data_IF_597155023916
#
_entry.id   IF_597155023916
#
_cell.length_a   1.000
_cell.length_b   1.000
_cell.length_c   1.000
_cell.angle_alpha   90.00
_cell.angle_beta   90.00
_cell.angle_gamma   90.00
#
_symmetry.space_group_name_H-M   'P 1'
#
loop_
_entity.id
_entity.type
_entity.pdbx_description
1 polymer ?
#
# COMPACT_ATOMS: atom_id res chain seq x y z
N UNK A 1 -2.84 18.88 -6.82
CA UNK A 1 -3.67 17.87 -5.75
C UNK A 1 -3.03 17.92 -4.48
N UNK A 2 -3.76 17.99 -3.60
CA UNK A 2 -3.46 18.16 -2.12
C UNK A 2 -3.90 16.97 -1.68
N UNK A 3 -2.78 16.47 -0.53
CA UNK A 3 -3.52 14.87 0.20
C UNK A 3 -4.77 14.73 0.94
N UNK A 4 -5.14 15.87 1.51
CA UNK A 4 -6.64 15.92 1.67
C UNK A 4 -7.76 16.00 0.41
N UNK A 5 -7.36 16.08 -0.79
CA UNK A 5 -8.21 16.06 -1.72
C UNK A 5 -7.82 14.63 -2.22
N UNK A 6 -7.30 14.18 -2.19
CA UNK A 6 -6.80 12.95 -2.45
C UNK A 6 -7.44 12.11 -1.20
N UNK A 7 -7.87 12.39 0.02
CA UNK A 7 -8.32 11.34 0.42
C UNK A 7 -9.86 11.36 0.72
N UNK A 8 -10.51 12.90 0.49
CA UNK A 8 -11.48 12.73 0.09
C UNK A 8 -12.03 11.75 -1.00
N UNK A 9 -11.72 12.06 -2.32
CA UNK A 9 -11.56 11.05 -3.99
C UNK A 9 -11.70 9.96 -3.35
N UNK A 10 -10.82 9.53 -2.40
CA UNK A 10 -10.63 8.19 -2.21
C UNK A 10 -11.50 7.28 -1.10
N UNK A 11 -12.33 8.16 -0.28
CA UNK A 11 -13.42 7.99 0.67
C UNK A 11 -14.56 7.93 -0.69
N UNK A 12 -14.56 9.18 -1.15
CA UNK A 12 -16.24 9.02 -2.01
C UNK A 12 -15.66 7.98 -3.06
N UNK A 13 -15.07 7.55 -3.39
CA UNK A 13 -14.83 6.20 -4.15
C UNK A 13 -14.95 4.72 -3.52
N UNK A 14 -14.62 4.77 -2.24
CA UNK A 14 -14.45 3.35 -1.31
C UNK A 14 -16.49 3.28 -1.20
N UNK A 15 -16.40 4.30 -0.55
CA UNK A 15 -18.34 4.27 -0.20
C UNK A 15 -18.93 3.61 -0.82
N UNK A 16 -18.50 4.37 -2.40
CA UNK A 16 -20.03 3.78 -3.77
C UNK A 16 -19.25 2.44 -4.22
N UNK A 17 -17.94 1.94 -3.84
CA UNK A 17 -17.50 0.86 -4.88
C UNK A 17 -17.22 -0.31 -3.97
N UNK A 18 -17.30 -0.15 -2.82
CA UNK A 18 -17.26 -1.29 -1.54
C UNK A 18 -18.37 -2.06 -1.35
N UNK A 19 -19.21 -1.50 -1.17
CA UNK A 19 -20.67 -2.02 -1.20
C UNK A 19 -21.15 -2.82 -2.49
N UNK A 20 -20.75 -2.55 -3.48
CA UNK A 20 -21.17 -3.18 -4.62
C UNK A 20 -20.34 -4.49 -4.85
N UNK A 21 -18.73 -4.32 -4.45
CA UNK A 21 -18.40 -5.50 -4.28
C UNK A 21 -18.48 -6.50 -3.32
N UNK A 22 -19.03 -6.33 -2.00
CA UNK A 22 -19.97 -7.08 -1.48
C UNK A 22 -20.83 -7.59 -1.92
N UNK A 23 -21.41 -7.20 -2.59
CA UNK A 23 -22.95 -7.62 -3.23
C UNK A 23 -22.70 -8.97 -4.55
N UNK A 24 -21.56 -8.61 -5.35
CA UNK A 24 -21.01 -9.52 -5.73
C UNK A 24 -19.94 -10.52 -5.47
N UNK A 25 -19.07 -10.58 -4.29
CA UNK A 25 -18.06 -11.06 -3.57
C UNK A 25 -16.73 -10.89 -4.17
N UNK A 26 -16.61 -9.80 -4.73
CA UNK A 26 -15.31 -9.35 -5.36
C UNK A 26 -14.44 -8.64 -4.22
N UNK A 27 -13.01 -9.05 -4.54
CA UNK A 27 -12.25 -8.48 -3.26
C UNK A 27 -11.52 -7.21 -4.38
N UNK A 28 -11.78 -6.07 -3.53
CA UNK A 28 -11.29 -5.05 -4.09
C UNK A 28 -9.61 -4.86 -3.39
N UNK A 29 -8.30 -5.76 -4.14
CA UNK A 29 -7.34 -5.00 -3.46
C UNK A 29 -6.26 -3.86 -3.87
N UNK A 30 -5.88 -2.97 -3.55
CA UNK A 30 -5.15 -1.97 -3.98
C UNK A 30 -4.05 -2.10 -3.43
N UNK A 31 -2.94 -1.63 -4.58
CA UNK A 31 -1.48 -2.18 -4.74
C UNK A 31 -1.40 -0.71 -3.61
N UNK A 32 -0.01 -0.79 -2.78
CA UNK A 32 0.87 0.34 -2.72
C UNK A 32 1.39 1.44 -3.94
N UNK A 33 1.64 2.18 -3.86
CA UNK A 33 1.71 3.83 -4.68
C UNK A 33 3.55 3.05 -5.03
N UNK A 34 3.71 2.70 -5.66
CA UNK A 34 5.59 2.47 -6.34
C UNK A 34 6.01 3.14 -6.92
N UNK A 35 7.56 4.11 -6.32
CA UNK A 35 7.96 3.88 -5.44
C UNK A 35 6.84 4.16 -4.70
N UNK A 36 7.77 3.34 -3.12
CA UNK A 36 7.34 4.27 -1.48
C UNK A 36 7.86 5.55 -1.95
N UNK A 37 6.92 6.94 -1.54
CA UNK A 37 7.65 7.65 -1.25
C UNK A 37 6.53 8.90 -0.18
N UNK A 38 7.23 10.11 0.42
CA UNK A 38 6.65 10.24 1.60
C UNK A 38 4.99 11.24 1.05
N UNK A 39 4.04 11.55 1.54
CA UNK A 39 2.95 12.38 1.65
C UNK A 39 3.34 13.59 0.55
N UNK A 40 4.57 14.05 0.51
CA UNK A 40 4.74 15.19 -0.06
C UNK A 40 4.71 14.94 -1.25
N UNK A 41 4.94 13.45 -2.31
CA UNK A 41 5.49 13.31 -3.10
C UNK A 41 6.08 13.82 -4.15
N UNK A 42 6.25 14.19 -5.23
CA UNK A 42 7.00 15.16 -5.91
C UNK A 42 6.29 15.73 -7.38
N UNK A 43 7.01 16.76 -7.58
CA UNK A 43 6.62 17.74 -8.85
C UNK A 43 5.16 18.45 -8.41
N UNK A 44 4.86 18.57 -6.85
CA UNK A 44 3.89 19.62 -6.55
C UNK A 44 2.39 18.39 -6.42
N UNK A 45 2.75 16.90 -6.82
CA UNK A 45 1.79 16.27 -6.35
C UNK A 45 1.76 15.51 -5.17
N UNK A 46 1.11 15.44 -4.27
CA UNK A 46 1.07 14.49 -3.36
C UNK A 46 0.49 13.21 -3.33
N UNK A 47 1.06 11.88 -2.57
CA UNK A 47 0.87 10.99 -2.79
C UNK A 47 0.45 10.77 -1.31
N UNK A 48 -0.37 10.19 -1.25
CA UNK A 48 -0.72 9.19 0.16
C UNK A 48 -1.02 7.66 0.17
N UNK A 49 -0.53 7.04 -0.80
CA UNK A 49 -0.40 5.41 -0.49
C UNK A 49 0.96 5.00 -0.67
N UNK A 50 1.71 6.14 -0.33
CA UNK A 50 3.45 5.76 -0.48
C UNK A 50 4.23 5.08 0.97
N UNK A 51 3.35 5.09 1.49
CA UNK A 51 3.53 5.26 3.10
C UNK A 51 2.89 4.23 3.95
N UNK A 52 3.60 3.30 4.94
CA UNK A 52 2.95 2.45 5.66
C UNK A 52 1.75 3.21 6.30
N UNK A 53 1.50 4.55 6.83
CA UNK A 53 0.77 5.16 7.45
C UNK A 53 -0.90 5.55 7.00
N UNK A 54 -0.51 5.75 5.48
CA UNK A 54 -1.12 5.82 4.08
C UNK A 54 -2.21 5.06 3.78
N UNK A 55 -1.01 3.54 4.29
CA UNK A 55 -1.86 2.24 3.82
C UNK A 55 -2.69 1.72 4.84
N UNK A 56 -2.69 1.95 5.97
CA UNK A 56 -2.86 2.07 7.20
C UNK A 56 -4.83 2.96 7.71
N UNK A 57 -4.73 4.35 7.03
CA UNK A 57 -5.74 4.83 6.43
C UNK A 57 -6.14 4.60 5.38
N UNK A 58 -5.72 3.85 4.46
CA UNK A 58 -6.80 3.24 3.51
C UNK A 58 -7.58 2.26 3.69
N UNK A 59 -7.31 1.03 4.35
CA UNK A 59 -7.74 0.24 5.46
C UNK A 59 -8.65 0.53 6.01
N UNK A 60 -8.79 1.53 6.60
CA UNK A 60 -9.55 2.45 7.81
C UNK A 60 -10.99 2.64 7.13
N UNK A 61 -10.62 2.85 5.89
CA UNK A 61 -12.30 3.39 5.20
C UNK A 61 -12.71 2.89 4.59
N UNK A 62 -14.31 2.90 5.07
CA UNK A 62 -15.77 2.02 4.65
C UNK A 62 -14.85 0.43 4.85
N UNK A 63 -14.33 0.11 6.01
CA UNK A 63 -14.00 -0.82 6.50
C UNK A 63 -14.91 -2.32 5.94
N UNK A 64 -14.61 -3.37 5.35
CA UNK A 64 -15.15 -4.88 5.00
C UNK A 64 -13.96 -5.82 4.22
N UNK A 65 -14.83 -6.74 4.35
CA UNK A 65 -14.09 -7.71 4.39
C UNK A 65 -13.43 -7.90 2.93
N UNK A 66 -14.63 -7.21 1.60
CA UNK A 66 -13.78 -7.25 0.48
C UNK A 66 -13.37 -6.13 -0.01
N UNK A 67 -12.48 -4.91 1.18
CA UNK A 67 -11.93 -3.79 1.33
C UNK A 67 -10.31 -4.24 1.73
N UNK A 68 -9.28 -4.28 0.97
CA UNK A 68 -7.59 -4.47 1.50
C UNK A 68 -6.76 -4.15 0.62
N UNK A 69 -5.67 -4.90 0.82
CA UNK A 69 -4.28 -4.83 0.15
C UNK A 69 -3.96 -5.50 -0.54
N UNK A 70 -3.40 -5.51 -2.19
CA UNK A 70 -2.53 -6.01 -2.20
C UNK A 70 -1.50 -5.79 -1.65
N UNK A 71 -0.49 -6.44 -0.68
CA UNK A 71 0.55 -6.18 0.04
C UNK A 71 1.39 -6.70 -0.82
N UNK A 72 2.26 -6.06 -1.43
CA UNK A 72 3.70 -6.07 -2.27
C UNK A 72 4.72 -6.14 -1.16
N UNK A 73 5.51 -6.78 -0.93
CA UNK A 73 6.21 -6.53 -0.07
C UNK A 73 7.63 -5.88 -0.35
N UNK A 74 7.89 -6.06 -1.82
CA UNK A 74 8.85 -5.23 -2.27
C UNK A 74 8.95 -3.96 -2.27
N UNK A 75 7.69 -3.63 -2.71
CA UNK A 75 6.75 -2.14 -2.33
C UNK A 75 7.40 -1.66 -0.87
N UNK A 76 6.09 -2.35 0.02
CA UNK A 76 6.14 -1.74 0.94
C UNK A 76 7.81 -1.77 1.81
N UNK A 77 8.72 -2.94 1.16
CA UNK A 77 10.25 -2.56 1.80
C UNK A 77 10.51 -1.44 1.75
N UNK A 78 10.58 -0.48 0.56
CA UNK A 78 11.32 0.43 0.14
C UNK A 78 10.65 1.18 0.48
N UNK A 79 9.48 1.47 1.25
CA UNK A 79 9.16 2.90 2.04
C UNK A 79 9.40 2.40 3.80
N UNK A 80 10.26 1.52 4.20
CA UNK A 80 10.57 1.96 5.58
C UNK A 80 12.38 1.86 5.57
N UNK A 81 12.56 2.87 6.79
CA UNK A 81 13.74 3.02 6.64
C UNK A 81 14.93 1.83 7.19
N UNK A 82 14.31 0.95 7.75
CA UNK A 82 15.09 -0.31 8.10
C UNK A 82 14.13 -1.48 7.80
N UNK A 83 13.93 -1.98 6.44
CA UNK A 83 13.38 -3.14 5.82
C UNK A 83 13.29 -4.26 6.78
N UNK A 84 14.62 -4.53 7.17
CA UNK A 84 14.69 -5.77 7.30
C UNK A 84 14.13 -6.41 9.21
N UNK A 85 14.12 -5.04 9.87
CA UNK A 85 13.53 -5.10 11.38
C UNK A 85 12.05 -4.93 11.26
N UNK A 86 11.59 -4.08 10.04
CA UNK A 86 10.65 -3.07 9.89
C UNK A 86 9.43 -3.99 8.71
N UNK A 87 9.55 -4.95 8.13
CA UNK A 87 9.14 -5.60 7.24
C UNK A 87 8.13 -6.53 7.89
N UNK A 88 8.35 -6.94 8.68
CA UNK A 88 7.57 -8.05 9.67
C UNK A 88 6.32 -7.71 10.55
N UNK A 89 7.04 -6.44 11.18
CA UNK A 89 5.42 -6.32 11.95
C UNK A 89 4.93 -5.35 11.19
N UNK A 90 5.04 -4.97 10.00
CA UNK A 90 4.05 -4.34 8.97
C UNK A 90 3.19 -5.73 8.47
N UNK A 91 3.94 -6.69 8.28
CA UNK A 91 3.50 -8.00 7.91
C UNK A 91 2.00 -8.29 8.73
N UNK A 92 2.61 -8.60 10.38
CA UNK A 92 1.56 -8.68 10.89
C UNK A 92 0.47 -7.78 11.29
N UNK A 93 1.02 -6.61 11.23
CA UNK A 93 0.33 -5.25 10.84
C UNK A 93 -1.45 -5.86 10.15
N UNK A 94 -0.96 -5.94 9.01
CA UNK A 94 -2.24 -6.13 7.74
C UNK A 94 -2.44 -7.49 7.93
N UNK A 95 -2.12 -8.38 8.18
CA UNK A 95 -2.23 -10.03 8.13
C UNK A 95 -3.36 -10.12 9.48
N UNK A 96 -2.66 -9.64 10.74
CA UNK A 96 -3.60 -9.73 12.08
C UNK A 96 -4.66 -9.10 11.47
N UNK A 97 -5.62 -7.99 11.34
CA UNK A 97 -6.51 -7.59 10.50
C UNK A 97 -7.22 -8.04 9.09
N UNK A 98 -6.18 -9.14 8.71
CA UNK A 98 -6.85 -9.77 7.46
C UNK A 98 -7.14 -8.51 6.53
N UNK A 99 -6.22 -7.51 5.75
CA UNK A 99 -6.75 -6.79 5.02
C UNK A 99 -5.69 -7.11 4.08
N UNK A 100 -4.41 -8.11 4.51
CA UNK A 100 -4.05 -8.21 2.91
C UNK A 100 -4.42 -9.67 2.42
N UNK A 101 -5.23 -8.85 1.46
CA UNK A 101 -6.23 -10.09 0.39
C UNK A 101 -5.25 -10.78 -0.61
N UNK A 102 -4.03 -10.25 -1.16
CA UNK A 102 -3.40 -10.31 -2.28
C UNK A 102 -1.80 -9.78 -1.83
N UNK A 103 -1.06 -11.08 -1.85
CA UNK A 103 0.36 -10.61 -1.47
C UNK A 103 1.12 -10.98 -3.02
N UNK A 104 2.25 -10.54 -2.91
CA UNK A 104 3.05 -10.58 -4.07
C UNK A 104 4.74 -10.03 -3.40
N UNK A 105 5.08 -10.74 -3.94
CA UNK A 105 6.42 -11.04 -3.37
C UNK A 105 7.70 -10.59 -4.54
N UNK A 106 8.58 -9.27 -4.70
CA UNK A 106 9.25 -9.10 -5.75
C UNK A 106 10.98 -9.19 -4.93
N UNK A 107 10.71 -9.58 -3.56
CA UNK A 107 11.71 -9.92 -3.05
C UNK A 107 12.97 -10.74 -3.79
N UNK A 108 13.58 -10.22 -4.85
CA UNK A 108 15.14 -10.70 -4.53
C UNK A 108 15.90 -10.75 -3.25
N UNK A 109 16.86 -11.59 -3.11
CA UNK A 109 17.55 -11.90 -2.06
C UNK A 109 18.25 -10.14 -1.72
N UNK A 110 18.32 -10.04 -2.88
CA UNK A 110 19.10 -8.33 -3.09
C UNK A 110 18.28 -6.83 -2.68
N UNK A 111 16.98 -6.92 -2.46
CA UNK A 111 16.44 -6.00 -2.17
C UNK A 111 16.33 -5.90 -0.63
N UNK A 112 16.88 -6.89 0.39
CA UNK A 112 16.70 -6.56 1.42
C UNK A 112 17.95 -5.95 2.20
N UNK A 113 19.00 -5.84 1.08
CA UNK A 113 20.70 -5.06 1.35
C UNK A 113 20.37 -4.12 0.93
N UNK A 114 20.00 -2.84 0.08
CA UNK A 114 19.95 -1.83 -0.40
C UNK A 114 18.68 -1.37 -1.23
N UNK A 115 17.87 0.33 -0.59
CA UNK A 115 17.16 0.59 -1.80
C UNK A 115 18.16 1.04 -3.19
N UNK A 116 19.12 1.01 -3.15
CA UNK A 116 19.79 1.17 -4.34
C UNK A 116 19.58 0.04 -5.42
N UNK A 117 19.37 -1.02 -5.31
CA UNK A 117 19.65 -2.66 -5.63
C UNK A 117 18.04 -2.73 -6.03
N UNK A 118 17.21 -2.03 -5.26
CA UNK A 118 15.85 -2.36 -5.43
C UNK A 118 15.62 -1.18 -6.66
N UNK A 119 15.82 -0.25 -7.25
CA UNK A 119 15.91 0.35 -8.21
C UNK A 119 15.99 0.30 -9.09
N UNK A 120 16.92 -0.73 -9.32
CA UNK A 120 18.25 -1.27 -10.21
C UNK A 120 17.48 -2.27 -10.63
N UNK A 121 16.79 -3.19 -9.85
CA UNK A 121 16.07 -4.31 -10.50
C UNK A 121 14.54 -3.92 -11.03
N UNK A 122 14.30 -3.02 -10.98
CA UNK A 122 13.59 -2.22 -12.17
C UNK A 122 13.40 -1.76 -13.28
N UNK A 123 14.32 -1.15 -13.23
CA UNK A 123 15.17 -0.55 -14.48
C UNK A 123 15.44 -1.98 -15.95
N UNK A 124 15.54 -3.17 -15.13
CA UNK A 124 15.80 -4.07 -16.30
C UNK A 124 14.26 -4.65 -16.56
#
# INVERSE_FOLDING_TARGET
VDSVTFWERITYFLQRIIPVAEEYKVRMACHPHDPGVPTKGFQGVDRVLGTVEGLKQFISIQENSYHGLNLCTGTVAGMLQDPRKQIHDVIRYFGNRKKSLISTSEISKDIVTTSKKFFRMKAI
#
